data_IF_744017696458
#
_entry.id   IF_744017696458
#
_cell.length_a   1.000
_cell.length_b   1.000
_cell.length_c   1.000
_cell.angle_alpha   90.00
_cell.angle_beta   90.00
_cell.angle_gamma   90.00
#
_symmetry.space_group_name_H-M   'P 1'
#
loop_
_entity.id
_entity.type
_entity.pdbx_description
1 polymer ?
#
# COMPACT_ATOMS: atom_id res chain seq x y z
N UNK A 1 -8.53 46.26 -18.66
CA UNK A 1 -9.48 45.18 -18.27
C UNK A 1 -8.56 43.79 -18.38
N UNK A 2 -7.64 43.51 -18.17
CA UNK A 2 -6.86 42.26 -18.35
C UNK A 2 -6.58 41.09 -16.64
N UNK A 3 -7.08 41.80 -15.72
CA UNK A 3 -6.38 41.21 -14.64
C UNK A 3 -7.30 40.53 -13.77
N UNK A 4 -8.77 40.62 -14.28
CA UNK A 4 -10.36 40.10 -13.33
C UNK A 4 -10.60 39.12 -14.41
N UNK A 5 -10.28 39.26 -15.55
CA UNK A 5 -10.80 37.95 -16.37
C UNK A 5 -9.65 37.00 -16.50
N UNK A 6 -8.10 37.16 -16.29
CA UNK A 6 -7.00 36.29 -16.09
C UNK A 6 -7.27 35.45 -14.08
N UNK A 7 -7.57 35.82 -13.16
CA UNK A 7 -8.00 35.73 -12.06
C UNK A 7 -8.85 34.94 -12.11
N UNK A 8 -9.95 34.82 -13.10
CA UNK A 8 -11.40 34.30 -13.14
C UNK A 8 -10.96 32.81 -13.90
N UNK A 9 -10.36 32.98 -14.43
CA UNK A 9 -9.55 31.49 -15.69
C UNK A 9 -8.65 31.07 -14.69
N UNK A 10 -8.05 31.71 -14.24
CA UNK A 10 -6.75 30.97 -12.79
C UNK A 10 -7.94 30.19 -11.97
N UNK A 11 -8.76 30.55 -10.80
CA UNK A 11 -9.29 30.02 -10.12
C UNK A 11 -10.44 29.19 -10.82
N UNK A 12 -11.09 29.25 -12.18
CA UNK A 12 -11.49 27.79 -12.68
C UNK A 12 -10.57 26.84 -12.88
N UNK A 13 -9.23 26.82 -13.41
CA UNK A 13 -8.14 25.98 -12.97
C UNK A 13 -8.26 24.99 -12.12
N UNK A 14 -7.76 26.00 -11.18
CA UNK A 14 -8.16 25.38 -9.43
C UNK A 14 -8.93 24.44 -9.17
N UNK A 15 -9.68 25.25 -9.07
CA UNK A 15 -10.99 24.48 -8.86
C UNK A 15 -11.36 23.52 -9.74
N UNK A 16 -11.14 23.09 -11.13
CA UNK A 16 -11.06 22.19 -12.08
C UNK A 16 -9.86 20.90 -11.26
N UNK A 17 -8.83 21.47 -10.97
CA UNK A 17 -7.67 20.44 -10.32
C UNK A 17 -7.84 19.97 -9.12
N UNK A 18 -8.79 20.68 -8.23
CA UNK A 18 -9.23 20.02 -6.93
C UNK A 18 -10.27 18.92 -7.16
N UNK A 19 -10.74 19.77 -7.76
CA UNK A 19 -12.06 18.25 -8.32
C UNK A 19 -11.37 16.92 -9.12
N UNK A 20 -10.35 16.82 -9.73
CA UNK A 20 -9.95 16.39 -10.57
C UNK A 20 -8.92 15.27 -9.58
N UNK A 21 -8.14 15.99 -8.64
CA UNK A 21 -7.43 15.33 -7.50
C UNK A 21 -8.77 14.70 -6.67
N UNK A 22 -9.32 15.30 -5.93
CA UNK A 22 -10.54 14.55 -5.14
C UNK A 22 -10.97 13.25 -5.51
N UNK A 23 -11.78 13.75 -7.05
CA UNK A 23 -12.44 12.21 -8.08
C UNK A 23 -11.14 11.18 -8.09
N UNK A 24 -9.89 11.26 -8.39
CA UNK A 24 -8.90 10.51 -8.18
C UNK A 24 -8.45 9.33 -6.88
N UNK A 25 -8.23 10.45 -5.88
CA UNK A 25 -8.35 10.05 -4.16
C UNK A 25 -9.68 8.97 -3.93
N UNK A 26 -10.70 9.80 -4.51
CA UNK A 26 -11.55 8.63 -4.37
C UNK A 26 -11.90 7.26 -5.05
N UNK A 27 -11.95 7.42 -6.27
CA UNK A 27 -11.38 6.27 -7.07
C UNK A 27 -10.67 5.38 -6.86
N UNK A 28 -9.61 5.74 -6.01
CA UNK A 28 -8.13 5.12 -5.86
C UNK A 28 -8.58 4.16 -4.36
N UNK A 29 -9.20 5.31 -3.67
CA UNK A 29 -10.06 4.25 -2.43
C UNK A 29 -10.96 3.32 -2.43
N UNK A 30 -11.66 3.61 -3.85
CA UNK A 30 -12.82 2.10 -3.96
C UNK A 30 -12.36 0.87 -4.81
N UNK A 31 -11.01 1.34 -4.99
CA UNK A 31 -10.53 0.07 -5.61
C UNK A 31 -10.28 -1.24 -4.35
N UNK A 32 -10.75 -2.23 -4.84
CA UNK A 32 -11.00 -3.96 -4.20
C UNK A 32 -9.70 -4.42 -4.07
N UNK A 33 -9.14 -4.26 -3.19
CA UNK A 33 -7.89 -4.88 -2.84
C UNK A 33 -8.26 -6.70 -3.12
N UNK A 34 -7.38 -7.27 -4.00
CA UNK A 34 -7.36 -8.19 -4.20
C UNK A 34 -6.56 -9.05 -2.86
N UNK A 35 -7.81 -9.77 -2.02
CA UNK A 35 -7.74 -10.55 -0.46
C UNK A 35 -7.75 -11.89 -0.92
N UNK A 36 -5.71 -12.42 -0.82
CA UNK A 36 -5.95 -13.62 -1.04
C UNK A 36 -6.31 -14.68 0.69
N UNK A 37 -6.98 -16.17 0.35
CA UNK A 37 -7.50 -16.59 1.31
C UNK A 37 -5.89 -16.73 2.06
N UNK A 38 -6.02 -16.82 3.10
CA UNK A 38 -5.14 -16.54 4.67
C UNK A 38 -4.76 -18.06 4.85
N UNK A 39 -4.96 -19.17 4.06
CA UNK A 39 -4.41 -20.47 4.01
C UNK A 39 -3.80 -20.47 3.06
N UNK A 40 -3.83 -19.81 1.86
CA UNK A 40 -3.32 -19.82 0.60
C UNK A 40 -1.43 -19.41 1.03
N UNK A 41 -0.51 -19.65 0.08
CA UNK A 41 0.75 -19.28 0.25
C UNK A 41 1.07 -17.64 -0.08
N UNK A 42 0.27 -17.59 -1.23
CA UNK A 42 0.12 -15.93 -1.17
C UNK A 42 -1.00 -14.97 -0.08
N UNK A 43 -1.89 -15.45 0.47
CA UNK A 43 -2.29 -15.23 1.38
C UNK A 43 -1.77 -15.42 2.79
N UNK A 44 -0.41 -15.80 2.76
CA UNK A 44 0.31 -15.65 4.22
C UNK A 44 1.51 -14.43 3.92
N UNK A 45 1.71 -14.86 2.71
CA UNK A 45 2.67 -13.55 2.04
C UNK A 45 2.27 -12.08 2.15
N UNK A 46 0.77 -11.98 2.16
CA UNK A 46 0.08 -10.60 1.81
C UNK A 46 -0.38 -10.20 3.57
N UNK A 47 -0.09 -11.32 4.52
CA UNK A 47 -0.78 -10.55 5.37
C UNK A 47 0.26 -10.11 6.31
N UNK A 48 1.59 -10.83 5.95
CA UNK A 48 3.22 -10.82 6.45
C UNK A 48 3.70 -9.20 5.93
N UNK A 49 3.63 -8.76 4.56
CA UNK A 49 3.57 -7.64 4.09
C UNK A 49 3.09 -6.61 4.81
N UNK A 50 1.55 -6.72 4.68
CA UNK A 50 0.75 -5.73 5.14
C UNK A 50 1.06 -5.42 6.44
N UNK A 51 1.23 -6.49 7.79
CA UNK A 51 1.99 -6.11 8.87
C UNK A 51 3.15 -5.14 9.12
N UNK A 52 4.09 -5.98 7.95
CA UNK A 52 5.46 -5.06 8.01
C UNK A 52 5.13 -3.35 7.43
N UNK A 53 4.30 -2.98 6.49
CA UNK A 53 4.02 -1.93 6.23
C UNK A 53 3.06 -1.01 7.17
N UNK A 54 2.15 -1.77 8.32
CA UNK A 54 1.17 -0.99 9.33
C UNK A 54 2.30 -0.75 10.50
N UNK A 55 3.59 -1.44 10.31
CA UNK A 55 5.02 -1.39 11.27
C UNK A 55 4.32 -2.45 12.61
N UNK A 56 4.04 -2.92 12.21
CA UNK A 56 3.15 -4.25 13.30
C UNK A 56 4.27 -5.82 13.34
N UNK A 57 5.29 -5.45 13.93
CA UNK A 57 6.68 -6.32 13.12
C UNK A 57 6.11 -7.46 13.83
N UNK A 58 5.82 -7.80 15.54
CA UNK A 58 5.67 -8.84 16.55
C UNK A 58 4.45 -9.98 15.44
N UNK A 59 3.52 -9.26 14.90
CA UNK A 59 2.30 -9.77 14.05
C UNK A 59 3.00 -10.28 12.61
N UNK A 60 3.65 -9.52 12.07
CA UNK A 60 4.39 -10.23 10.87
C UNK A 60 5.40 -11.70 10.94
N UNK A 61 6.43 -11.31 12.36
CA UNK A 61 7.11 -12.63 12.70
C UNK A 61 6.11 -13.52 13.12
N UNK A 62 4.71 -13.36 14.04
CA UNK A 62 4.10 -14.09 13.60
C UNK A 62 3.72 -15.73 12.40
N UNK A 63 3.90 -14.88 11.29
CA UNK A 63 3.15 -15.80 10.15
C UNK A 63 4.79 -16.59 9.96
N UNK A 64 5.87 -16.51 10.83
CA UNK A 64 7.11 -17.15 10.27
C UNK A 64 6.61 -18.87 10.63
N UNK A 65 7.42 -19.74 10.09
CA UNK A 65 7.81 -21.43 10.55
C UNK A 65 7.94 -21.07 11.94
N UNK A 66 7.51 -22.12 12.62
CA UNK A 66 7.52 -22.20 14.08
C UNK A 66 9.03 -22.51 14.84
N UNK A 67 10.23 -23.24 13.31
CA UNK A 67 11.48 -23.31 13.74
C UNK A 67 12.28 -22.21 13.15
N UNK A 68 11.50 -21.16 12.78
CA UNK A 68 12.35 -20.07 12.22
C UNK A 68 13.63 -19.37 13.24
N UNK A 69 14.39 -18.96 12.82
CA UNK A 69 15.57 -18.46 13.63
C UNK A 69 15.07 -17.08 13.52
N UNK A 70 14.14 -16.19 12.97
CA UNK A 70 14.01 -14.91 12.90
C UNK A 70 13.05 -14.50 13.56
N UNK A 71 12.96 -13.10 14.07
CA UNK A 71 11.88 -12.65 14.92
C UNK A 71 11.50 -11.71 14.69
N UNK A 72 10.99 -10.86 15.59
CA UNK A 72 10.74 -9.29 15.13
C UNK A 72 11.82 -8.19 15.46
N UNK A 73 12.33 -8.51 15.88
CA UNK A 73 13.87 -7.58 15.77
C UNK A 73 14.95 -8.40 14.50
N UNK A 74 14.47 -9.03 13.91
CA UNK A 74 15.24 -9.14 12.49
C UNK A 74 14.57 -8.15 11.45
N UNK A 75 12.67 -8.05 11.71
CA UNK A 75 12.45 -7.02 10.81
C UNK A 75 12.34 -5.81 11.42
N UNK A 76 12.19 -5.48 12.69
CA UNK A 76 12.86 -3.95 12.82
C UNK A 76 14.06 -3.17 12.35
N UNK A 77 15.38 -4.09 12.00
CA UNK A 77 16.70 -3.82 11.49
C UNK A 77 16.10 -3.57 10.09
N UNK A 78 15.37 -4.03 9.53
CA UNK A 78 15.12 -3.44 8.23
C UNK A 78 14.69 -2.59 7.88
N UNK A 79 15.16 -1.44 6.58
CA UNK A 79 15.22 -0.37 6.32
C UNK A 79 13.57 -0.93 5.17
N UNK A 80 12.05 -0.51 5.59
CA UNK A 80 11.25 -0.34 4.99
C UNK A 80 10.23 0.88 4.20
N UNK A 81 10.59 1.65 2.93
CA UNK A 81 10.18 2.34 2.24
C UNK A 81 8.90 2.51 2.65
N UNK A 82 8.33 4.28 2.89
CA UNK A 82 7.10 4.35 3.39
C UNK A 82 5.99 4.60 1.74
N UNK A 83 7.29 4.63 0.92
CA UNK A 83 6.83 4.26 -0.61
C UNK A 83 6.54 3.29 -0.95
N UNK A 84 6.53 1.79 -0.48
CA UNK A 84 6.93 0.39 -0.53
C UNK A 84 4.83 0.33 -1.33
N UNK A 85 5.70 -0.73 -2.66
CA UNK A 85 4.71 -1.30 -3.76
C UNK A 85 4.78 -2.56 -4.12
N UNK A 86 4.42 -3.49 -3.39
CA UNK A 86 4.29 -5.02 -4.09
C UNK A 86 3.31 -5.36 -4.92
N UNK A 87 3.82 -5.97 -5.78
CA UNK A 87 2.66 -6.84 -6.49
C UNK A 87 3.13 -8.64 -6.94
N UNK A 88 2.15 -9.21 -6.68
CA UNK A 88 1.99 -10.79 -6.93
C UNK A 88 1.70 -10.73 -8.63
N UNK A 89 3.40 -11.15 -8.97
CA UNK A 89 3.28 -11.66 -10.35
C UNK A 89 3.43 -13.51 -10.69
N UNK A 90 3.69 -14.09 -9.53
CA UNK A 90 3.45 -15.69 -9.70
C UNK A 90 3.69 -16.43 -8.26
N UNK A 91 3.50 -17.24 -8.04
CA UNK A 91 3.36 -18.38 -7.03
C UNK A 91 4.21 -19.53 -7.46
N UNK A 92 4.98 -20.45 -6.70
CA UNK A 92 5.51 -21.62 -7.01
C UNK A 92 5.47 -22.56 -5.68
N UNK A 93 4.84 -23.57 -5.33
CA UNK A 93 5.51 -24.46 -4.44
C UNK A 93 6.05 -25.65 -4.59
N UNK A 94 7.17 -25.67 -4.61
CA UNK A 94 7.89 -27.30 -4.71
C UNK A 94 7.91 -28.06 -3.01
N UNK A 95 7.91 -28.72 -3.16
CA UNK A 95 7.47 -30.19 -2.17
C UNK A 95 8.81 -31.27 -2.09
#
# INVERSE_FOLDING_TARGET
>A
MGRATSNRILALIVIAALVLSAVAALVSSLREEVKYSASSPEGVVQMYLTAIIEGKNDQAASYFVSDSTCDASDIDRAYVSEALRVNLISTSVDG
#
